data_IF_697880045264
#
_entry.id   IF_697880045264
#
_cell.length_a   1.000
_cell.length_b   1.000
_cell.length_c   1.000
_cell.angle_alpha   90.00
_cell.angle_beta   90.00
_cell.angle_gamma   90.00
#
_symmetry.space_group_name_H-M   'P 1'
#
loop_
_entity.id
_entity.type
_entity.pdbx_description
1 polymer ?
#
# COMPACT_ATOMS: atom_id res chain seq x y z
N UNK A 1 58.89 16.26 -81.32
CA UNK A 1 58.10 15.99 -82.24
C UNK A 1 56.85 15.35 -81.39
N UNK A 2 55.65 16.01 -81.29
CA UNK A 2 54.76 16.14 -82.59
C UNK A 2 53.97 14.95 -82.94
N UNK A 3 52.95 14.11 -82.73
CA UNK A 3 51.73 14.97 -82.72
C UNK A 3 50.51 14.01 -81.18
N UNK A 4 50.07 14.72 -80.13
CA UNK A 4 48.42 15.48 -80.03
C UNK A 4 47.29 14.76 -81.02
N UNK A 5 46.41 15.17 -80.37
CA UNK A 5 45.03 15.23 -80.84
C UNK A 5 44.42 14.12 -82.01
N UNK A 6 42.77 13.75 -81.49
CA UNK A 6 41.77 14.64 -81.12
C UNK A 6 40.78 12.94 -80.40
N UNK A 7 39.56 13.82 -80.16
CA UNK A 7 38.27 13.28 -78.81
C UNK A 7 37.36 12.41 -79.76
N UNK A 8 37.05 11.83 -78.82
CA UNK A 8 35.69 11.51 -78.46
C UNK A 8 34.78 10.65 -77.76
N UNK A 9 33.55 11.13 -77.02
CA UNK A 9 32.88 10.53 -76.34
C UNK A 9 32.97 9.18 -75.24
N UNK A 10 32.67 8.84 -74.36
CA UNK A 10 31.86 9.66 -72.69
C UNK A 10 30.31 9.39 -72.75
N UNK A 11 30.26 8.22 -72.30
CA UNK A 11 29.13 8.17 -70.83
C UNK A 11 29.57 6.53 -70.29
N UNK A 12 29.47 6.56 -69.55
CA UNK A 12 29.90 5.20 -68.42
C UNK A 12 29.09 5.32 -67.33
N UNK A 13 28.07 4.68 -67.22
CA UNK A 13 26.90 4.41 -65.94
C UNK A 13 27.74 3.78 -64.66
N UNK A 14 28.12 4.72 -63.73
CA UNK A 14 28.14 3.83 -62.50
C UNK A 14 27.21 3.74 -61.82
N UNK A 15 27.05 2.50 -61.68
CA UNK A 15 26.05 1.55 -61.07
C UNK A 15 26.32 1.85 -59.81
N UNK A 16 25.90 2.48 -58.75
CA UNK A 16 26.62 2.63 -57.35
C UNK A 16 25.59 1.57 -56.43
N UNK A 17 26.00 0.36 -56.20
CA UNK A 17 25.46 -0.55 -55.78
C UNK A 17 25.80 -0.85 -54.07
N UNK A 18 25.19 0.54 -53.40
CA UNK A 18 25.37 0.11 -52.20
C UNK A 18 24.49 -0.79 -51.40
N UNK A 19 24.80 -2.06 -50.91
CA UNK A 19 24.07 -2.96 -50.69
C UNK A 19 23.99 -2.68 -48.97
N UNK A 20 22.96 -1.58 -48.53
CA UNK A 20 23.20 -1.48 -47.36
C UNK A 20 21.89 -2.05 -46.58
N UNK A 21 22.49 -3.16 -46.58
CA UNK A 21 22.74 -4.77 -45.49
C UNK A 21 21.59 -3.86 -44.14
N UNK A 22 20.34 -3.80 -44.37
CA UNK A 22 19.64 -3.67 -43.08
C UNK A 22 19.39 -4.77 -42.60
N UNK A 23 20.62 -5.02 -41.40
CA UNK A 23 19.83 -6.32 -40.68
C UNK A 23 18.99 -5.85 -39.46
N UNK A 24 17.54 -5.71 -40.06
CA UNK A 24 16.68 -5.11 -39.47
C UNK A 24 16.21 -6.77 -38.47
N UNK A 25 16.76 -6.37 -36.85
CA UNK A 25 16.53 -7.06 -36.09
C UNK A 25 15.47 -7.13 -35.40
N UNK A 26 14.57 -7.78 -36.20
CA UNK A 26 13.19 -7.81 -35.30
C UNK A 26 13.27 -8.86 -34.02
N UNK A 27 12.71 -8.40 -33.10
CA UNK A 27 12.84 -8.95 -31.56
C UNK A 27 11.41 -9.86 -31.66
N UNK A 28 11.80 -11.45 -32.55
CA UNK A 28 10.99 -12.29 -32.60
C UNK A 28 10.66 -12.76 -31.41
N UNK A 29 9.82 -12.42 -31.05
CA UNK A 29 9.16 -12.99 -29.30
C UNK A 29 9.52 -14.57 -29.03
N UNK A 30 10.29 -14.70 -28.40
CA UNK A 30 10.84 -15.68 -27.84
C UNK A 30 10.37 -16.89 -26.75
N UNK A 31 9.45 -17.85 -27.45
CA UNK A 31 8.97 -18.91 -26.31
C UNK A 31 9.57 -19.02 -25.04
N UNK A 32 10.89 -19.62 -25.17
CA UNK A 32 12.42 -19.82 -23.95
C UNK A 32 12.06 -18.76 -23.05
N UNK A 33 12.07 -18.74 -21.90
CA UNK A 33 12.24 -17.72 -20.94
C UNK A 33 13.62 -17.40 -20.13
N UNK A 34 13.32 -16.34 -19.62
CA UNK A 34 14.29 -16.15 -18.97
C UNK A 34 14.06 -15.06 -18.08
N UNK A 35 14.58 -15.25 -16.86
CA UNK A 35 14.68 -14.21 -15.54
C UNK A 35 15.95 -13.07 -15.42
N UNK A 36 14.80 -12.17 -15.60
CA UNK A 36 15.55 -10.38 -15.56
C UNK A 36 16.01 -9.86 -14.54
N UNK A 37 16.85 -9.64 -13.89
CA UNK A 37 16.74 -8.59 -12.72
C UNK A 37 16.44 -9.34 -10.99
N UNK A 38 16.53 -8.60 -10.23
CA UNK A 38 16.38 -9.21 -9.01
C UNK A 38 14.25 -9.48 -8.84
N UNK A 39 14.48 -9.93 -7.76
CA UNK A 39 12.80 -10.85 -7.25
C UNK A 39 12.72 -9.34 -6.47
N UNK A 40 11.58 -8.82 -7.30
CA UNK A 40 10.75 -7.34 -6.30
C UNK A 40 10.09 -8.53 -4.78
N UNK A 41 10.52 -8.01 -3.32
CA UNK A 41 9.96 -8.14 -2.04
C UNK A 41 9.23 -7.02 -2.04
N UNK A 42 7.97 -7.47 -1.72
CA UNK A 42 6.60 -6.58 -1.22
C UNK A 42 6.69 -6.35 0.03
N UNK A 43 6.20 -4.98 0.60
CA UNK A 43 5.80 -5.08 1.73
C UNK A 43 5.08 -6.08 2.63
N UNK A 44 5.54 -6.62 3.44
CA UNK A 44 4.78 -8.03 4.16
C UNK A 44 3.99 -7.80 4.88
N UNK A 45 2.91 -8.24 5.60
CA UNK A 45 2.09 -8.09 6.69
C UNK A 45 1.93 -8.94 7.78
N UNK A 46 1.32 -9.25 8.87
CA UNK A 46 1.37 -9.81 9.73
C UNK A 46 1.62 -11.54 9.67
N UNK A 47 0.71 -12.00 8.24
CA UNK A 47 0.68 -13.34 7.82
C UNK A 47 1.39 -13.41 6.95
N UNK A 48 1.09 -12.62 6.22
CA UNK A 48 2.03 -12.79 4.37
C UNK A 48 3.21 -12.19 3.78
N UNK A 49 3.66 -12.82 3.06
CA UNK A 49 4.91 -12.03 2.26
C UNK A 49 4.88 -12.69 0.81
N UNK A 50 4.75 -11.44 0.15
CA UNK A 50 4.67 -11.11 -1.51
C UNK A 50 5.53 -11.05 -2.37
N UNK A 51 5.53 -11.52 -3.55
CA UNK A 51 6.59 -11.26 -4.51
C UNK A 51 6.57 -10.92 -5.63
N UNK A 52 7.11 -10.11 -6.78
CA UNK A 52 6.83 -9.84 -8.16
C UNK A 52 8.36 -10.26 -9.00
N UNK A 53 8.31 -11.12 -10.12
CA UNK A 53 9.43 -11.25 -10.63
C UNK A 53 9.40 -11.20 -12.28
N UNK A 54 10.17 -10.43 -12.86
CA UNK A 54 9.87 -10.03 -14.35
C UNK A 54 10.79 -11.53 -14.89
N UNK A 55 9.74 -12.22 -15.82
CA UNK A 55 10.57 -12.85 -16.91
C UNK A 55 10.36 -12.38 -18.35
N UNK A 56 11.48 -12.81 -19.47
CA UNK A 56 11.30 -12.25 -20.76
C UNK A 56 11.03 -13.75 -21.33
N UNK A 57 10.70 -13.69 -23.10
CA UNK A 57 9.95 -14.41 -23.59
C UNK A 57 8.96 -14.87 -23.07
N UNK A 58 8.15 -16.59 -23.31
CA UNK A 58 7.32 -17.02 -22.60
C UNK A 58 5.86 -16.60 -23.38
N UNK A 59 5.79 -16.54 -24.91
CA UNK A 59 4.62 -16.34 -25.57
C UNK A 59 3.65 -16.86 -25.63
N UNK A 60 3.93 -17.98 -25.76
CA UNK A 60 3.03 -18.93 -25.90
C UNK A 60 2.33 -19.62 -24.12
N UNK A 61 3.01 -18.90 -22.87
CA UNK A 61 2.65 -18.54 -21.62
C UNK A 61 2.48 -20.03 -21.07
N UNK A 62 3.50 -21.03 -21.35
CA UNK A 62 3.67 -22.36 -20.64
C UNK A 62 4.75 -22.21 -19.25
N UNK A 63 5.75 -21.38 -18.88
CA UNK A 63 6.31 -21.20 -17.99
C UNK A 63 5.36 -21.07 -16.72
N UNK A 64 6.34 -21.86 -15.52
CA UNK A 64 5.84 -21.74 -14.12
C UNK A 64 6.66 -21.32 -13.56
N UNK A 65 6.49 -20.29 -11.94
CA UNK A 65 7.06 -20.06 -11.05
C UNK A 65 6.56 -20.50 -9.76
N UNK A 66 7.40 -21.92 -9.10
CA UNK A 66 6.59 -22.40 -8.19
C UNK A 66 7.51 -21.64 -6.90
N UNK A 67 6.80 -21.90 -5.92
CA UNK A 67 6.88 -21.22 -4.86
C UNK A 67 7.39 -21.44 -3.63
N UNK A 68 8.49 -21.85 -2.62
CA UNK A 68 8.54 -23.43 -1.68
C UNK A 68 9.09 -21.37 -0.79
N UNK A 69 8.89 -22.32 0.85
CA UNK A 69 9.46 -21.52 1.96
C UNK A 69 9.58 -22.26 3.33
N UNK A 70 10.23 -21.98 4.23
CA UNK A 70 10.87 -22.77 5.16
C UNK A 70 11.27 -21.57 6.29
N UNK A 71 11.19 -21.42 7.50
CA UNK A 71 11.25 -21.26 8.90
C UNK A 71 13.21 -21.47 9.36
N UNK A 72 14.09 -20.82 9.46
CA UNK A 72 15.11 -21.38 9.45
C UNK A 72 15.17 -22.87 8.94
N UNK A 73 16.01 -23.64 9.74
CA UNK A 73 16.47 -24.93 9.30
C UNK A 73 15.11 -26.09 9.31
N UNK A 74 14.10 -25.57 8.95
CA UNK A 74 12.84 -26.67 8.33
C UNK A 74 12.97 -27.27 7.42
N UNK A 75 12.03 -28.42 7.04
CA UNK A 75 11.86 -28.43 6.07
C UNK A 75 11.41 -27.54 5.26
N UNK A 76 11.74 -27.47 3.57
CA UNK A 76 10.50 -26.58 2.64
C UNK A 76 9.15 -27.07 2.63
N UNK A 77 8.38 -26.11 2.88
CA UNK A 77 7.20 -26.38 2.59
C UNK A 77 6.64 -25.49 0.89
N UNK A 78 5.58 -26.19 0.36
CA UNK A 78 5.12 -25.55 -0.74
C UNK A 78 4.36 -24.13 -0.84
N UNK A 79 3.89 -23.65 -1.48
CA UNK A 79 2.78 -22.09 -1.64
C UNK A 79 2.57 -21.97 -2.76
N UNK A 80 1.55 -21.51 -3.26
CA UNK A 80 0.79 -21.55 -4.85
C UNK A 80 1.76 -20.78 -5.44
N UNK A 81 1.94 -21.55 -6.93
CA UNK A 81 2.86 -20.76 -7.95
C UNK A 81 2.29 -19.27 -8.14
N UNK A 82 3.54 -18.31 -8.72
CA UNK A 82 3.04 -17.23 -8.87
C UNK A 82 2.48 -16.85 -10.27
N UNK A 83 1.49 -15.89 -10.20
CA UNK A 83 0.15 -15.79 -11.17
C UNK A 83 0.89 -15.09 -12.11
N UNK A 84 0.78 -14.98 -13.76
CA UNK A 84 1.46 -14.25 -14.80
C UNK A 84 0.05 -13.33 -14.85
N UNK A 85 0.94 -12.01 -14.04
CA UNK A 85 -0.07 -11.06 -14.42
C UNK A 85 -0.61 -10.14 -15.92
N UNK A 86 -1.33 -9.41 -16.26
CA UNK A 86 -1.43 -9.27 -17.79
C UNK A 86 -0.22 -8.28 -18.12
N UNK A 87 0.11 -7.75 -19.00
CA UNK A 87 1.48 -7.03 -19.77
C UNK A 87 1.00 -5.67 -19.99
N UNK A 88 -0.77 -6.00 -20.38
CA UNK A 88 -0.58 -4.60 -20.78
C UNK A 88 -2.23 -4.31 -20.25
N UNK A 89 -2.52 -3.70 -19.15
CA UNK A 89 -3.68 -3.54 -18.43
C UNK A 89 -4.61 -2.51 -19.23
N UNK A 90 -5.90 -2.21 -18.81
CA UNK A 90 -6.70 -1.47 -19.76
C UNK A 90 -6.51 -0.01 -19.98
N UNK A 91 -6.40 0.48 -20.93
CA UNK A 91 -5.61 1.74 -21.66
C UNK A 91 -5.52 2.80 -20.98
N UNK A 92 -6.87 3.30 -20.49
CA UNK A 92 -6.79 4.42 -19.47
C UNK A 92 -6.11 4.11 -17.98
N UNK A 93 -5.24 3.07 -17.84
CA UNK A 93 -4.77 2.94 -16.28
C UNK A 93 -3.35 1.82 -16.41
N UNK A 94 -2.98 2.79 -17.13
CA UNK A 94 -1.42 2.04 -17.74
C UNK A 94 -0.02 2.13 -16.66
N UNK A 95 0.00 1.27 -15.01
CA UNK A 95 0.77 1.32 -14.34
C UNK A 95 2.00 0.81 -15.26
N UNK A 96 2.93 1.50 -16.24
CA UNK A 96 4.22 1.50 -16.80
C UNK A 96 5.03 0.37 -15.59
N UNK A 97 4.65 0.71 -14.06
CA UNK A 97 5.71 0.09 -13.44
C UNK A 97 5.63 -1.82 -13.38
N UNK A 98 4.47 -2.54 -14.13
CA UNK A 98 3.73 -3.70 -14.16
C UNK A 98 4.01 -4.20 -15.07
N UNK A 99 3.89 -3.61 -16.49
CA UNK A 99 4.33 -3.88 -17.74
C UNK A 99 6.02 -4.72 -17.86
N UNK A 100 6.15 -5.47 -18.54
CA UNK A 100 7.51 -5.92 -19.09
C UNK A 100 7.42 -6.17 -20.74
N UNK A 101 8.10 -4.80 -21.09
CA UNK A 101 8.24 -4.92 -22.77
C UNK A 101 9.00 -6.40 -22.92
N UNK A 102 8.07 -7.16 -24.30
CA UNK A 102 8.85 -8.60 -24.23
C UNK A 102 8.77 -9.59 -23.84
N UNK A 103 8.02 -9.55 -22.49
CA UNK A 103 7.72 -10.53 -21.10
C UNK A 103 6.68 -10.29 -20.18
N UNK A 104 6.63 -10.64 -19.26
CA UNK A 104 5.26 -11.01 -18.18
C UNK A 104 6.06 -10.82 -16.91
N UNK A 105 5.35 -10.43 -16.29
CA UNK A 105 5.64 -9.64 -14.60
C UNK A 105 4.39 -10.86 -13.80
N UNK A 106 5.26 -11.55 -12.86
CA UNK A 106 4.61 -12.70 -11.82
C UNK A 106 4.42 -12.01 -10.80
N UNK A 107 3.47 -12.55 -10.08
CA UNK A 107 3.08 -11.87 -8.72
C UNK A 107 2.55 -12.73 -7.60
N UNK A 108 2.76 -13.29 -6.69
CA UNK A 108 2.36 -13.79 -5.91
C UNK A 108 2.19 -13.56 -4.52
N UNK A 109 1.69 -14.21 -3.72
CA UNK A 109 1.82 -14.37 -1.73
C UNK A 109 1.92 -15.85 -1.55
N UNK A 110 2.96 -15.79 0.20
CA UNK A 110 2.62 -16.83 1.01
C UNK A 110 1.86 -16.62 1.81
N UNK A 111 0.91 -17.49 2.45
CA UNK A 111 -0.71 -16.74 3.57
C UNK A 111 0.08 -17.75 4.82
N UNK A 112 -1.13 -16.88 5.42
CA UNK A 112 -0.85 -17.85 6.71
C UNK A 112 0.63 -18.29 7.68
N UNK A 113 1.78 -17.41 7.68
CA UNK A 113 2.80 -17.67 8.47
C UNK A 113 2.51 -16.76 9.98
N UNK A 114 3.60 -17.23 10.29
CA UNK A 114 3.55 -16.75 11.93
C UNK A 114 3.84 -15.29 12.06
N UNK A 115 3.22 -14.06 12.54
CA UNK A 115 4.37 -12.99 12.53
C UNK A 115 5.63 -12.74 13.17
N UNK A 116 6.11 -11.23 13.12
CA UNK A 116 7.79 -10.99 13.14
C UNK A 116 8.61 -12.46 12.71
N UNK A 117 8.46 -13.44 12.33
CA UNK A 117 9.01 -14.59 11.99
C UNK A 117 9.96 -14.62 10.25
N UNK A 118 11.26 -14.76 10.72
CA UNK A 118 12.24 -14.60 9.46
C UNK A 118 11.76 -16.33 8.54
N UNK A 119 11.91 -15.80 7.19
CA UNK A 119 11.40 -17.06 5.88
C UNK A 119 12.53 -16.64 4.98
N UNK A 120 13.02 -17.99 4.61
CA UNK A 120 13.86 -18.31 3.30
C UNK A 120 12.92 -18.95 2.24
N UNK A 121 12.55 -17.93 1.06
CA UNK A 121 11.94 -17.94 0.44
C UNK A 121 12.42 -18.64 -0.76
N UNK A 122 12.04 -19.60 -1.56
CA UNK A 122 12.49 -20.35 -2.55
C UNK A 122 11.64 -20.13 -4.06
N UNK A 123 12.38 -19.68 -5.17
CA UNK A 123 11.62 -19.30 -6.32
C UNK A 123 11.52 -19.99 -7.28
N UNK A 124 11.27 -21.31 -8.21
CA UNK A 124 11.80 -21.80 -9.09
C UNK A 124 10.94 -21.54 -10.25
N UNK A 125 11.78 -20.88 -11.50
CA UNK A 125 11.34 -20.94 -12.60
C UNK A 125 11.13 -22.00 -13.48
N UNK A 126 10.58 -22.67 -13.92
CA UNK A 126 10.42 -23.41 -14.86
C UNK A 126 9.68 -23.68 -16.33
N UNK A 127 10.15 -24.20 -17.09
CA UNK A 127 9.60 -23.49 -18.69
C UNK A 127 9.88 -24.70 -19.83
N UNK A 128 8.73 -25.63 -20.50
CA UNK A 128 9.05 -26.43 -21.41
C UNK A 128 9.71 -26.12 -22.74
N UNK A 129 9.99 -24.56 -23.19
CA UNK A 129 10.91 -24.60 -24.04
C UNK A 129 11.88 -23.96 -23.77
N UNK A 130 12.42 -24.06 -22.66
CA UNK A 130 13.93 -23.71 -22.07
C UNK A 130 13.50 -22.86 -21.42
N UNK A 131 14.09 -23.06 -20.45
CA UNK A 131 14.16 -21.61 -19.14
C UNK A 131 14.30 -22.14 -17.43
N UNK A 132 15.51 -21.85 -17.36
CA UNK A 132 15.24 -22.60 -15.91
C UNK A 132 15.83 -21.07 -14.83
N UNK A 133 15.38 -20.99 -13.82
CA UNK A 133 16.07 -20.36 -13.09
C UNK A 133 15.98 -20.41 -11.26
N UNK A 134 16.83 -20.51 -10.38
CA UNK A 134 16.38 -20.59 -8.70
C UNK A 134 16.70 -18.75 -8.38
N UNK A 135 15.75 -18.96 -7.58
CA UNK A 135 15.95 -17.69 -6.26
C UNK A 135 15.47 -17.77 -5.27
N UNK A 136 16.58 -17.72 -4.41
CA UNK A 136 16.62 -17.98 -2.87
C UNK A 136 16.81 -16.55 -2.44
N UNK A 137 15.67 -16.35 -1.37
CA UNK A 137 15.66 -14.86 -0.98
C UNK A 137 15.67 -14.72 0.62
N UNK A 138 15.90 -14.18 1.70
CA UNK A 138 15.48 -14.16 3.18
C UNK A 138 14.62 -12.99 2.90
N UNK A 139 13.27 -13.37 4.09
CA UNK A 139 11.78 -12.11 3.88
C UNK A 139 11.31 -12.20 5.37
N UNK A 140 10.87 -11.27 5.86
CA UNK A 140 10.58 -11.74 7.45
C UNK A 140 9.01 -10.62 7.26
N UNK A 141 7.96 -11.79 8.08
CA UNK A 141 6.61 -11.02 8.50
C UNK A 141 7.49 -9.80 9.04
N UNK A 142 5.85 -9.39 9.23
CA UNK A 142 5.25 -8.00 9.88
C UNK A 142 5.25 -8.36 11.81
N UNK A 143 6.13 -7.56 12.54
CA UNK A 143 5.42 -7.63 13.95
C UNK A 143 4.20 -6.69 14.70
N UNK A 144 3.42 -7.55 14.86
CA UNK A 144 2.40 -6.75 15.19
C UNK A 144 2.63 -5.25 16.07
N UNK A 145 1.98 -4.20 15.92
CA UNK A 145 2.52 -2.73 16.48
C UNK A 145 1.68 -3.10 18.30
N UNK A 146 2.21 -3.25 19.47
CA UNK A 146 1.97 -3.43 20.79
C UNK A 146 2.44 -1.89 21.05
N UNK A 147 1.59 -0.92 22.15
CA UNK A 147 2.40 -0.43 22.56
C UNK A 147 3.00 -0.25 23.59
N UNK A 148 4.71 1.13 22.93
CA UNK A 148 5.97 0.90 23.26
C UNK A 148 5.94 1.06 24.59
N UNK A 149 7.20 0.53 25.53
CA UNK A 149 7.22 1.04 26.90
C UNK A 149 7.43 1.96 27.26
N UNK A 150 7.08 2.66 28.65
CA UNK A 150 7.60 4.32 28.76
C UNK A 150 7.16 5.19 28.39
N UNK A 151 5.63 5.31 27.59
CA UNK A 151 5.06 6.42 26.60
C UNK A 151 5.19 7.52 27.72
N UNK A 152 5.37 9.17 27.61
CA UNK A 152 4.51 10.30 28.17
C UNK A 152 3.11 10.09 28.40
N UNK A 153 2.82 9.73 29.10
CA UNK A 153 0.94 10.40 29.47
C UNK A 153 1.04 11.69 29.72
N UNK A 154 -0.18 12.03 29.44
CA UNK A 154 -0.76 13.08 28.82
C UNK A 154 -2.41 12.88 29.28
N UNK A 155 -2.67 13.90 30.41
CA UNK A 155 -3.96 13.47 30.37
C UNK A 155 -5.00 14.59 29.70
N UNK A 156 -6.13 14.64 28.91
CA UNK A 156 -7.29 15.67 28.13
C UNK A 156 -8.52 15.47 29.24
N UNK A 157 -9.60 16.32 29.01
CA UNK A 157 -10.52 16.66 29.18
C UNK A 157 -11.51 17.20 27.89
N UNK A 158 -12.80 17.27 28.13
CA UNK A 158 -13.19 18.39 27.27
C UNK A 158 -13.19 20.21 27.53
N UNK A 159 -13.34 20.70 26.31
CA UNK A 159 -12.61 22.49 26.91
C UNK A 159 -12.10 23.21 25.88
N UNK A 160 -10.99 24.32 26.45
CA UNK A 160 -10.45 24.98 25.41
C UNK A 160 -8.96 25.34 26.16
N UNK A 161 -8.11 25.13 25.85
CA UNK A 161 -6.90 25.70 26.47
C UNK A 161 -6.65 25.21 27.84
N UNK A 162 -5.44 25.43 29.06
CA UNK A 162 -5.59 25.51 30.38
C UNK A 162 -5.01 23.98 31.06
N UNK A 163 -4.65 24.19 31.58
CA UNK A 163 -4.17 22.50 32.27
C UNK A 163 -2.83 23.08 31.69
N UNK A 164 -1.83 21.56 31.93
CA UNK A 164 -0.48 20.86 32.02
C UNK A 164 -0.64 19.84 31.97
N UNK A 165 -1.57 19.56 31.08
CA UNK A 165 -1.32 17.37 30.87
C UNK A 165 -1.50 16.99 32.72
N UNK A 166 -0.71 17.17 33.50
CA UNK A 166 -0.86 15.82 34.52
C UNK A 166 -2.47 15.16 35.08
N UNK A 167 -1.96 14.43 35.78
CA UNK A 167 -3.68 13.66 36.30
C UNK A 167 -4.63 14.77 36.87
N UNK A 168 -4.16 15.67 37.90
CA UNK A 168 -4.58 16.76 38.66
C UNK A 168 -4.83 17.90 37.76
N UNK A 169 -4.07 18.63 36.70
CA UNK A 169 -4.73 19.43 35.62
C UNK A 169 -3.96 18.69 34.29
N UNK A 170 -5.23 18.05 33.79
CA UNK A 170 -5.31 17.43 32.18
C UNK A 170 -5.39 19.15 31.99
N UNK A 171 -5.19 19.27 30.51
CA UNK A 171 -5.50 19.84 29.22
C UNK A 171 -6.94 19.45 29.03
N UNK A 172 -7.46 20.92 29.33
CA UNK A 172 -8.77 21.18 28.77
C UNK A 172 -9.07 21.51 26.97
N UNK A 173 -9.18 20.85 26.23
CA UNK A 173 -9.45 20.34 24.63
C UNK A 173 -8.12 19.33 23.53
N UNK A 174 -8.51 18.94 23.07
CA UNK A 174 -7.32 17.99 22.36
C UNK A 174 -6.42 18.73 21.38
N UNK A 175 -6.78 20.15 20.90
CA UNK A 175 -6.02 20.88 20.73
C UNK A 175 -4.61 21.58 21.07
N UNK A 176 -4.59 21.27 22.07
CA UNK A 176 -3.79 22.39 23.37
C UNK A 176 -2.57 21.18 23.47
N UNK A 177 -3.24 19.63 23.78
CA UNK A 177 -2.32 18.90 23.91
C UNK A 177 -1.85 17.99 22.86
N UNK A 178 -2.46 18.10 21.52
CA UNK A 178 -1.83 18.11 20.19
C UNK A 178 -0.60 18.40 20.05
N UNK A 179 -0.86 19.88 20.43
CA UNK A 179 0.30 21.05 19.85
C UNK A 179 1.23 20.94 20.97
N UNK A 180 1.54 20.15 21.99
CA UNK A 180 2.73 19.54 23.35
C UNK A 180 3.24 18.68 22.59
N UNK A 181 2.58 17.90 21.84
CA UNK A 181 2.93 16.33 21.70
C UNK A 181 3.87 16.14 20.86
N UNK A 182 4.75 14.89 21.78
CA UNK A 182 6.51 14.71 20.57
C UNK A 182 6.20 13.41 20.28
N UNK A 183 7.17 12.53 19.62
CA UNK A 183 7.95 11.21 19.32
C UNK A 183 7.24 10.00 21.21
N UNK A 184 6.74 9.55 21.40
CA UNK A 184 6.63 9.20 22.61
C UNK A 184 5.30 9.47 23.65
N UNK A 185 4.60 10.20 23.11
CA UNK A 185 3.89 10.75 23.82
C UNK A 185 2.28 9.60 23.65
N UNK A 186 1.61 9.54 24.76
CA UNK A 186 0.04 9.24 24.90
C UNK A 186 -0.68 10.07 25.23
N UNK A 187 -1.60 10.80 24.58
CA UNK A 187 -2.73 11.33 24.96
C UNK A 187 -4.00 10.54 25.49
N UNK A 188 -4.11 10.59 26.46
CA UNK A 188 -5.31 10.01 27.25
C UNK A 188 -6.53 10.91 27.53
N UNK A 189 -8.03 10.83 26.98
CA UNK A 189 -8.63 11.39 26.55
C UNK A 189 -9.94 10.76 27.66
N UNK A 190 -10.34 12.20 28.60
CA UNK A 190 -11.96 11.23 29.03
C UNK A 190 -12.61 11.27 28.31
N UNK A 191 -13.88 10.58 28.84
CA UNK A 191 -15.23 10.89 27.93
C UNK A 191 -15.39 12.34 27.65
N UNK A 192 -16.49 12.66 27.08
CA UNK A 192 -17.20 13.64 26.45
C UNK A 192 -16.43 14.08 24.69
N UNK A 193 -16.87 15.14 24.56
CA UNK A 193 -17.11 15.77 23.16
C UNK A 193 -15.97 16.69 22.96
N UNK A 194 -15.16 16.21 22.10
CA UNK A 194 -13.99 17.36 21.91
C UNK A 194 -13.95 17.94 20.18
N UNK A 195 -13.57 18.99 20.08
CA UNK A 195 -13.61 19.41 18.77
C UNK A 195 -12.51 18.68 17.51
N UNK A 196 -12.87 18.60 16.22
CA UNK A 196 -11.78 18.22 15.38
C UNK A 196 -10.23 18.77 15.46
N UNK A 197 -9.54 18.26 15.06
CA UNK A 197 -7.96 18.33 15.03
C UNK A 197 -6.84 18.20 14.38
N UNK A 198 -5.80 17.90 13.89
CA UNK A 198 -4.88 17.35 13.21
C UNK A 198 -3.49 17.39 14.52
N UNK A 199 -2.35 17.03 13.76
CA UNK A 199 -0.92 16.70 14.43
C UNK A 199 -0.23 18.05 13.51
N UNK A 200 0.76 18.47 14.18
CA UNK A 200 1.64 19.44 13.86
C UNK A 200 3.18 18.46 13.99
N UNK A 201 3.29 17.48 14.59
CA UNK A 201 4.19 16.17 15.04
C UNK A 201 4.08 15.19 14.04
N UNK A 202 5.23 14.87 13.71
CA UNK A 202 5.20 13.18 13.85
C UNK A 202 5.51 12.26 15.23
N UNK A 203 5.23 11.11 14.98
CA UNK A 203 5.98 9.76 16.04
C UNK A 203 6.85 9.40 15.13
N UNK A 204 7.58 8.60 15.68
CA UNK A 204 8.24 7.79 14.92
C UNK A 204 8.77 6.30 15.43
N UNK A 205 9.41 5.53 14.57
CA UNK A 205 9.42 4.16 14.71
C UNK A 205 9.93 3.80 16.29
N UNK A 206 8.75 2.80 17.26
CA UNK A 206 8.92 2.53 18.93
C UNK A 206 8.87 3.73 19.23
N UNK A 207 8.10 5.27 18.61
CA UNK A 207 7.83 6.23 20.19
C UNK A 207 6.68 7.46 18.91
N UNK A 208 5.77 6.25 19.01
CA UNK A 208 4.52 7.24 18.03
C UNK A 208 3.95 7.72 19.38
N UNK A 209 2.77 9.16 18.46
CA UNK A 209 1.76 9.58 19.34
C UNK A 209 0.78 8.89 19.62
N UNK A 210 -0.09 7.88 20.56
CA UNK A 210 -1.16 7.60 20.36
C UNK A 210 -2.22 8.70 21.22
N UNK A 211 -3.46 8.44 20.61
CA UNK A 211 -4.41 9.27 20.70
C UNK A 211 -5.91 7.57 21.50
N UNK A 212 -5.63 7.86 22.77
CA UNK A 212 -6.96 7.40 23.24
C UNK A 212 -8.15 7.68 23.71
N UNK A 213 -8.91 7.22 23.56
CA UNK A 213 -10.02 7.63 24.50
C UNK A 213 -10.58 6.53 25.49
N UNK A 214 -11.31 7.15 26.61
CA UNK A 214 -11.38 6.41 27.97
C UNK A 214 -12.13 4.62 27.71
N UNK A 215 -13.15 4.58 27.11
CA UNK A 215 -13.88 3.47 26.65
C UNK A 215 -14.68 4.21 24.61
N UNK A 216 -15.16 2.90 24.52
CA UNK A 216 -15.53 2.63 23.36
C UNK A 216 -16.87 3.19 23.11
N UNK A 217 -17.19 5.02 22.25
CA UNK A 217 -18.28 5.25 22.88
C UNK A 217 -18.10 6.29 23.58
N UNK A 218 -17.54 6.49 24.44
CA UNK A 218 -17.50 7.60 25.47
C UNK A 218 -16.64 8.97 24.83
N UNK A 219 -15.87 9.02 24.43
CA UNK A 219 -14.55 9.83 23.67
C UNK A 219 -15.06 10.54 22.38
N UNK A 220 -16.05 11.25 21.66
CA UNK A 220 -16.63 11.76 21.12
C UNK A 220 -15.53 12.49 20.09
N UNK A 221 -15.35 12.54 18.70
CA UNK A 221 -14.34 13.39 18.12
C UNK A 221 -15.15 13.89 16.76
N UNK A 222 -16.26 15.17 17.09
CA UNK A 222 -17.18 15.66 15.85
C UNK A 222 -15.87 16.53 14.98
N UNK A 223 -16.33 16.05 13.52
CA UNK A 223 -16.00 17.11 12.70
C UNK A 223 -16.49 17.80 11.93
N UNK A 224 -17.84 18.83 12.65
CA UNK A 224 -18.50 19.51 12.36
C UNK A 224 -18.62 19.90 10.68
N UNK A 225 -19.42 18.36 10.01
CA UNK A 225 -19.47 18.32 8.86
C UNK A 225 -17.87 17.99 8.04
N UNK A 226 -16.65 18.41 8.29
CA UNK A 226 -15.43 18.60 7.73
C UNK A 226 -15.10 16.90 8.10
N UNK A 227 -13.18 17.25 8.46
CA UNK A 227 -12.85 15.91 9.12
C UNK A 227 -12.85 16.28 10.52
N UNK A 228 -13.13 15.10 11.52
CA UNK A 228 -12.77 14.77 12.34
C UNK A 228 -11.28 14.86 13.05
N UNK A 229 -10.57 14.09 11.88
CA UNK A 229 -8.71 14.65 12.27
C UNK A 229 -8.32 14.76 10.82
N UNK A 230 -7.47 16.18 10.64
CA UNK A 230 -6.10 15.97 9.62
C UNK A 230 -4.67 15.27 10.36
N UNK A 231 -4.14 14.21 9.71
CA UNK A 231 -2.84 14.26 9.39
C UNK A 231 -1.99 14.24 8.34
N UNK A 232 -2.27 14.99 7.39
CA UNK A 232 -1.33 15.12 5.95
C UNK A 232 -0.36 14.95 5.95
N UNK A 233 0.36 14.39 5.37
CA UNK A 233 2.04 13.55 5.41
C UNK A 233 3.24 13.29 7.06
N UNK A 234 1.79 13.09 7.89
CA UNK A 234 2.39 12.33 8.99
C UNK A 234 2.51 11.08 9.30
N UNK A 235 3.19 10.46 10.22
CA UNK A 235 3.72 9.32 10.48
C UNK A 235 3.72 9.14 11.41
N UNK A 236 3.68 7.35 12.15
CA UNK A 236 3.13 7.03 13.36
C UNK A 236 2.35 7.43 14.57
N UNK A 237 1.36 8.13 14.18
CA UNK A 237 0.07 8.68 14.36
C UNK A 237 -0.49 7.24 14.91
N UNK A 238 -1.78 6.87 15.64
CA UNK A 238 -2.27 6.39 16.60
C UNK A 238 -3.42 6.77 17.27
N UNK A 239 -4.82 5.68 16.89
CA UNK A 239 -5.95 6.32 17.10
C UNK A 239 -6.27 5.11 18.06
N UNK A 240 -6.81 5.31 18.85
CA UNK A 240 -7.69 4.06 19.99
C UNK A 240 -8.96 4.52 20.55
N UNK A 241 -9.52 3.67 20.32
CA UNK A 241 -11.03 3.53 21.35
C UNK A 241 -11.94 4.80 21.54
N UNK A 242 -11.89 5.60 20.26
CA UNK A 242 -12.27 7.39 19.61
C UNK A 242 -13.61 6.77 18.94
N UNK A 243 -14.65 7.72 18.79
CA UNK A 243 -15.91 7.72 18.34
C UNK A 243 -15.53 9.11 17.59
N UNK A 244 -15.84 8.53 16.25
CA UNK A 244 -16.02 9.81 15.13
C UNK A 244 -17.02 9.61 14.52
N UNK A 245 -17.51 10.90 14.80
CA UNK A 245 -19.05 11.39 14.61
C UNK A 245 -19.05 12.62 13.57
N UNK A 246 -20.11 12.69 12.77
CA UNK A 246 -20.33 14.12 11.83
C UNK A 246 -18.95 14.50 11.12
N UNK A 247 -19.04 14.22 10.26
CA UNK A 247 -17.72 14.20 9.11
C UNK A 247 -18.01 13.68 8.05
N UNK A 248 -16.71 14.67 6.65
CA UNK A 248 -16.43 13.94 5.50
C UNK A 248 -15.51 13.07 5.77
N UNK A 249 -14.59 13.29 6.51
CA UNK A 249 -13.30 12.16 6.70
C UNK A 249 -13.47 11.99 8.52
N UNK A 250 -13.30 10.90 8.93
CA UNK A 250 -13.23 10.26 9.96
C UNK A 250 -11.07 10.70 10.51
N UNK A 251 -10.48 10.20 9.95
CA UNK A 251 -9.34 10.41 9.78
C UNK A 251 -9.04 10.97 8.17
N UNK A 252 -7.99 12.40 7.80
CA UNK A 252 -7.79 12.20 6.61
C UNK A 252 -6.02 12.13 6.91
N UNK A 253 -5.59 10.70 6.29
CA UNK A 253 -4.28 10.74 6.49
C UNK A 253 -3.72 10.79 5.13
N UNK A 254 -3.78 11.78 4.52
CA UNK A 254 -3.25 11.61 3.14
C UNK A 254 -2.05 12.03 3.26
N UNK A 255 -1.46 10.94 2.18
CA UNK A 255 0.31 11.02 2.04
C UNK A 255 0.95 10.78 3.56
N UNK A 256 0.50 9.81 4.51
CA UNK A 256 0.44 9.75 5.83
C UNK A 256 0.94 8.08 5.98
N UNK A 257 1.48 7.69 6.84
CA UNK A 257 2.46 6.25 6.71
C UNK A 257 2.63 5.78 8.29
N UNK A 258 2.47 4.27 8.53
CA UNK A 258 2.74 3.93 9.51
C UNK A 258 0.93 4.56 11.00
N UNK A 259 0.38 4.66 10.60
CA UNK A 259 -1.17 5.06 10.79
C UNK A 259 -1.74 3.70 11.23
N UNK A 260 -2.00 3.54 12.75
CA UNK A 260 -3.12 3.32 13.17
C UNK A 260 -4.38 3.95 13.69
N UNK A 261 -5.43 2.48 13.56
CA UNK A 261 -7.00 2.92 13.97
C UNK A 261 -7.06 1.36 14.44
N UNK A 262 -7.43 1.79 15.98
CA UNK A 262 -8.22 0.42 16.53
C UNK A 262 -8.82 0.41 17.66
N UNK A 263 -10.05 -0.43 17.62
CA UNK A 263 -11.55 -0.13 18.45
C UNK A 263 -11.89 0.64 18.74
N UNK A 264 -11.97 1.90 17.78
CA UNK A 264 -12.30 3.21 17.14
C UNK A 264 -14.06 2.94 16.51
N UNK A 265 -14.45 3.91 16.60
CA UNK A 265 -16.28 3.81 15.99
C UNK A 265 -16.52 4.83 15.02
N UNK A 266 -16.96 4.75 14.12
CA UNK A 266 -17.19 5.55 12.52
C UNK A 266 -18.61 5.78 12.37
N UNK A 267 -19.53 6.82 12.61
CA UNK A 267 -20.68 7.29 12.10
C UNK A 267 -21.24 8.26 12.32
N UNK A 268 -22.55 8.59 11.08
CA UNK A 268 -22.23 9.76 9.94
C UNK A 268 -20.91 10.75 9.57
N UNK A 269 -20.29 9.34 9.13
CA UNK A 269 -19.04 9.63 8.52
C UNK A 269 -19.04 9.53 7.23
N UNK A 270 -18.69 9.97 6.17
CA UNK A 270 -18.38 9.56 4.69
C UNK A 270 -17.36 8.99 4.32
N UNK A 271 -16.18 8.87 4.54
CA UNK A 271 -15.35 7.90 4.70
C UNK A 271 -14.23 7.90 5.78
N UNK A 272 -14.32 6.73 6.89
CA UNK A 272 -13.48 6.76 8.03
C UNK A 272 -12.07 7.15 8.17
N UNK A 273 -11.46 6.64 6.93
CA UNK A 273 -9.89 6.61 7.28
C UNK A 273 -9.76 6.78 5.25
N UNK A 274 -9.23 8.24 5.24
CA UNK A 274 -8.80 8.90 3.75
C UNK A 274 -7.36 8.83 3.91
N UNK A 275 -6.94 8.06 2.72
CA UNK A 275 -4.95 8.07 2.46
C UNK A 275 -5.11 7.64 0.73
N UNK A 276 -5.55 8.46 0.01
CA UNK A 276 -5.77 8.46 -1.14
C UNK A 276 -4.75 8.65 -2.17
N UNK A 277 -3.70 9.52 -1.64
CA UNK A 277 -2.44 10.45 -2.38
C UNK A 277 -1.34 9.83 -2.09
N UNK A 278 -1.04 8.85 -1.60
CA UNK A 278 0.37 8.74 -1.10
C UNK A 278 1.00 7.51 -2.34
N UNK A 279 0.79 6.84 -2.79
CA UNK A 279 0.73 5.57 -3.54
C UNK A 279 1.87 4.67 -2.80
N UNK A 280 2.76 3.86 -3.24
CA UNK A 280 3.41 2.30 -2.95
C UNK A 280 4.43 3.29 -2.14
N UNK A 281 5.12 4.56 -2.60
CA UNK A 281 6.30 4.80 -1.66
C UNK A 281 6.14 5.52 -0.46
N UNK A 282 4.43 6.28 -0.53
CA UNK A 282 4.67 7.01 0.51
C UNK A 282 3.90 6.86 1.73
N UNK A 283 2.71 5.72 1.17
CA UNK A 283 1.53 5.83 1.93
C UNK A 283 1.61 4.09 2.40
N UNK A 284 2.24 3.71 3.66
CA UNK A 284 2.41 2.45 3.52
C UNK A 284 2.09 1.94 5.28
N UNK A 285 2.15 0.59 5.51
CA UNK A 285 2.61 0.17 7.22
C UNK A 285 0.44 0.85 8.14
N UNK A 286 -0.25 1.19 7.26
CA UNK A 286 -1.41 1.65 7.71
C UNK A 286 -1.97 0.01 8.70
N UNK A 287 -2.24 0.25 9.90
CA UNK A 287 -2.77 -1.07 10.68
C UNK A 287 -4.34 -0.64 11.10
N UNK A 288 -5.21 -1.31 10.89
CA UNK A 288 -6.88 -0.66 10.78
C UNK A 288 -7.98 -2.23 10.86
N UNK A 289 -7.77 -2.41 12.37
CA UNK A 289 -8.52 -3.44 13.19
C UNK A 289 -9.49 -2.99 14.16
N UNK A 290 -10.27 -4.36 13.97
CA UNK A 290 -11.46 -3.84 15.40
C UNK A 290 -12.03 -2.88 15.75
N UNK A 291 -12.45 -2.45 14.31
CA UNK A 291 -12.85 -0.70 14.03
C UNK A 291 -14.73 -1.10 13.92
N UNK A 292 -15.33 -0.17 14.47
CA UNK A 292 -17.23 -0.09 13.95
C UNK A 292 -17.32 1.06 12.88
N UNK A 293 -17.82 0.67 11.62
CA UNK A 293 -18.18 1.61 10.50
C UNK A 293 -19.89 1.77 10.44
N UNK A 294 -20.35 2.34 10.75
CA UNK A 294 -21.66 2.58 10.29
C UNK A 294 -21.95 3.96 9.36
N UNK A 295 -22.00 3.18 7.89
CA UNK A 295 -22.26 4.62 7.00
C UNK A 295 -24.22 4.65 6.84
N UNK A 296 -24.12 5.67 5.37
CA UNK A 296 -25.63 6.00 5.27
C UNK A 296 -26.04 5.11 4.10
N UNK A 297 -25.54 4.65 3.60
CA UNK A 297 -26.17 3.30 2.22
C UNK A 297 -27.57 2.92 3.05
N UNK A 298 -28.83 2.71 1.98
CA UNK A 298 -29.87 2.47 2.51
C UNK A 298 -29.85 1.13 1.18
N UNK A 299 -29.97 0.06 1.71
CA UNK A 299 -30.65 -1.12 0.52
C UNK A 299 -31.83 -1.99 0.58
N UNK A 300 -32.57 -2.02 -0.33
CA UNK A 300 -32.15 -2.04 -1.83
C UNK A 300 -31.18 -0.37 -2.25
N UNK A 301 -30.76 -0.09 -3.00
CA UNK A 301 -30.21 0.85 -3.93
C UNK A 301 -31.36 1.53 -4.53
N UNK A 302 -31.38 2.99 -4.86
CA UNK A 302 -31.84 3.20 -6.08
C UNK A 302 -30.95 4.00 -7.00
N UNK A 303 -30.40 4.05 -6.88
CA UNK A 303 -28.72 4.50 -7.69
C UNK A 303 -27.50 4.36 -7.64
N UNK A 304 -26.75 3.16 -8.13
CA UNK A 304 -25.30 3.39 -8.44
C UNK A 304 -24.71 2.91 -7.03
N UNK A 305 -23.60 3.27 -6.52
CA UNK A 305 -23.32 3.08 -5.80
C UNK A 305 -22.37 3.97 -5.27
N UNK A 306 -22.68 4.31 -3.65
CA UNK A 306 -22.54 5.83 -2.97
C UNK A 306 -21.03 5.95 -2.80
N UNK A 307 -20.38 6.83 -3.31
CA UNK A 307 -18.63 7.41 -2.48
C UNK A 307 -18.58 7.50 -1.01
N UNK A 308 -19.89 6.46 -0.11
CA UNK A 308 -19.40 5.96 1.38
C UNK A 308 -18.50 5.15 1.70
N UNK A 309 -17.41 4.93 2.23
CA UNK A 309 -16.75 3.61 2.56
C UNK A 309 -16.52 3.77 4.25
N UNK A 310 -15.46 2.45 4.44
CA UNK A 310 -14.81 2.41 5.68
C UNK A 310 -13.30 3.41 5.47
N UNK A 311 -12.81 2.56 4.63
CA UNK A 311 -11.40 2.85 4.28
C UNK A 311 -11.18 2.88 2.82
N UNK A 312 -10.26 3.92 2.51
CA UNK A 312 -10.27 4.70 1.00
C UNK A 312 -7.92 4.77 1.23
N UNK A 313 -7.61 4.07 0.53
CA UNK A 313 -6.11 4.13 0.41
C UNK A 313 -5.56 4.15 -0.85
N UNK A 314 -4.31 4.59 -0.92
CA UNK A 314 -3.40 4.00 -1.69
C UNK A 314 -2.23 3.01 -1.11
N UNK A 315 -1.75 2.27 -1.81
CA UNK A 315 0.11 2.09 -1.12
C UNK A 315 0.01 0.75 -0.84
N UNK A 316 1.35 0.54 0.15
CA UNK A 316 1.78 -1.27 0.40
C UNK A 316 1.88 -1.41 2.16
N UNK A 317 1.67 -2.58 2.31
CA UNK A 317 1.54 -3.45 3.43
C UNK A 317 0.99 -2.97 4.88
N UNK A 318 -0.29 -2.90 4.15
CA UNK A 318 -1.42 -2.27 4.89
C UNK A 318 -2.03 -3.83 5.59
N UNK A 319 -2.68 -3.28 6.87
CA UNK A 319 -3.56 -4.57 7.45
C UNK A 319 -5.35 -3.73 7.61
N UNK A 320 -5.87 -4.58 7.33
CA UNK A 320 -7.55 -3.90 7.62
C UNK A 320 -8.49 -5.39 7.60
N UNK A 321 -8.39 -5.44 8.85
CA UNK A 321 -8.75 -6.63 9.45
C UNK A 321 -9.89 -6.58 10.22
N UNK A 322 -10.63 -7.41 10.91
CA UNK A 322 -11.31 -7.88 11.83
C UNK A 322 -12.27 -6.77 11.97
N UNK A 323 -12.75 -6.04 11.46
CA UNK A 323 -13.81 -4.39 11.03
C UNK A 323 -14.84 -4.74 10.70
N UNK A 324 -15.60 -4.22 11.87
CA UNK A 324 -17.36 -4.36 11.39
C UNK A 324 -17.49 -3.26 10.39
N UNK A 325 -18.29 -3.04 9.15
CA UNK A 325 -18.57 -2.58 8.42
C UNK A 325 -20.20 -2.52 7.71
N UNK A 326 -20.75 -1.63 8.26
CA UNK A 326 -22.46 -1.54 7.95
C UNK A 326 -22.73 -0.36 7.14
N UNK A 327 -23.74 -0.50 6.52
CA UNK A 327 -24.24 0.65 5.49
C UNK A 327 -23.41 1.51 4.74
N UNK A 328 -21.97 1.15 4.07
CA UNK A 328 -21.27 1.03 2.87
C UNK A 328 -21.90 1.06 1.86
N UNK A 329 -21.48 1.92 1.14
CA UNK A 329 -21.00 1.78 -0.82
C UNK A 329 -20.10 0.93 -0.80
N UNK A 330 -19.09 1.02 -0.54
CA UNK A 330 -17.72 0.12 -0.69
C UNK A 330 -17.38 -0.48 0.91
N UNK A 331 -16.76 -1.39 1.35
CA UNK A 331 -16.13 -1.81 2.55
C UNK A 331 -14.48 -1.13 2.50
N UNK A 332 -13.60 -1.37 1.86
CA UNK A 332 -12.14 -0.93 1.80
C UNK A 332 -12.12 -0.94 0.28
N UNK A 333 -11.71 0.64 0.14
CA UNK A 333 -11.67 1.39 -1.76
C UNK A 333 -10.42 1.46 -1.95
N UNK A 334 -9.90 1.72 -3.26
CA UNK A 334 -8.71 1.94 -3.74
C UNK A 334 -8.82 3.18 -5.35
N UNK A 335 -8.09 4.09 -5.52
CA UNK A 335 -8.83 5.24 -6.49
C UNK A 335 -7.24 4.92 -7.37
N UNK A 336 -7.91 3.70 -8.69
CA UNK A 336 -6.72 3.84 -9.73
C UNK A 336 -6.00 4.71 -10.38
N UNK A 337 -6.46 5.78 -10.39
CA UNK A 337 -5.56 7.14 -11.23
C UNK A 337 -4.81 7.48 -10.62
N UNK A 338 -4.16 6.79 -9.43
CA UNK A 338 -2.65 7.12 -8.76
C UNK A 338 -1.63 6.01 -8.73
N UNK A 339 -0.97 5.97 -9.63
CA UNK A 339 0.09 5.01 -9.19
C UNK A 339 -0.05 3.70 -7.98
N UNK A 340 -1.08 3.09 -8.09
CA UNK A 340 -1.65 2.20 -6.82
C UNK A 340 -0.46 0.85 -7.42
N UNK A 341 0.40 0.39 -6.60
CA UNK A 341 1.12 -0.56 -6.55
C UNK A 341 1.07 -1.43 -5.29
N UNK A 342 0.85 -3.20 -5.21
CA UNK A 342 1.21 -3.32 -3.90
C UNK A 342 0.08 -3.61 -2.80
N UNK A 343 -1.08 -3.74 -3.87
CA UNK A 343 -2.96 -4.08 -2.60
C UNK A 343 -2.46 -5.67 -1.87
N UNK A 344 -1.80 -5.30 -0.62
CA UNK A 344 -2.35 -7.21 0.61
C UNK A 344 -2.97 -6.28 1.27
N UNK A 345 -4.47 -6.51 0.72
CA UNK A 345 -5.46 -6.20 1.48
C UNK A 345 -6.01 -7.51 2.16
N UNK A 346 -5.77 -7.80 3.69
CA UNK A 346 -6.51 -8.94 4.14
C UNK A 346 -7.71 -8.50 5.03
N UNK A 347 -8.66 -8.57 4.31
CA UNK A 347 -10.32 -8.87 5.07
C UNK A 347 -10.49 -10.02 4.98
N UNK A 348 -10.15 -9.89 6.28
CA UNK A 348 -10.81 -11.87 7.20
C UNK A 348 -12.11 -10.79 8.04
N UNK A 349 -12.81 -12.13 7.96
CA UNK A 349 -14.38 -12.10 8.32
C UNK A 349 -15.39 -10.28 8.41
N UNK A 350 -15.98 -10.49 7.01
CA UNK A 350 -17.00 -9.54 7.18
C UNK A 350 -18.15 -10.64 8.21
N UNK A 351 -19.22 -10.14 9.12
CA UNK A 351 -20.06 -10.65 9.81
C UNK A 351 -21.01 -9.72 10.11
#
# INVERSE_FOLDING_TARGET
MISRICLTKGICHILVTLSFLMCSSFVMAENKSSSVGEVFKEIPTLHCLGVRWKIMGDQNKNAVIKVHYRKGKEKWLEAMPLFRTMPSPHGSNRSKLHTVPGGWMFAGSIFNLTPDTEYEVKLNLEDPDGGKAEKTMKMKTWTEPLEPKGMKKIYVVPGAGGGEGTKGAPFLGIVAAMASAKPGTLLILKAGKYSAFGSRASGQEGKPIIIRGSAKGETIIDGGGKSCVDIYNKKHIWFESLDFRNAKYGINGNLASNIIIRRCTFRKVVCGFNSEKGGYNRSRRHFIVDNEYTGSTKWPRSKGIEAICFVQATGGGHVIAYNRIQNAGDGVHGKFYQKTEGWNIFLLKLI
#
